data_IF_841694015441
#
_entry.id   IF_841694015441
#
_cell.length_a   1.000
_cell.length_b   1.000
_cell.length_c   1.000
_cell.angle_alpha   90.00
_cell.angle_beta   90.00
_cell.angle_gamma   90.00
#
_symmetry.space_group_name_H-M   'P 1'
#
loop_
_entity.id
_entity.type
_entity.pdbx_description
1 polymer ?
#
# COMPACT_ATOMS: atom_id res chain seq x y z
N UNK A 1 5.61 7.34 29.24
CA UNK A 1 4.61 7.96 30.44
C UNK A 1 4.79 9.84 30.17
N UNK A 2 3.74 10.42 29.91
CA UNK A 2 3.92 11.54 29.66
C UNK A 2 3.24 12.63 30.57
N UNK A 3 4.37 13.84 31.16
CA UNK A 3 4.21 14.49 31.87
C UNK A 3 4.45 15.90 31.73
N UNK A 4 3.84 17.16 32.05
CA UNK A 4 3.72 18.95 31.57
C UNK A 4 4.77 19.29 32.23
N UNK A 5 5.69 20.11 31.44
CA UNK A 5 6.42 21.04 31.50
C UNK A 5 6.46 22.69 30.90
N UNK A 6 6.57 23.37 31.78
CA UNK A 6 6.58 25.02 31.27
C UNK A 6 7.62 25.50 30.28
N UNK A 7 7.12 25.69 29.01
CA UNK A 7 7.88 26.57 27.98
C UNK A 7 8.58 27.89 28.02
N UNK A 8 9.72 27.95 27.68
CA UNK A 8 10.16 29.28 27.38
C UNK A 8 10.31 30.33 26.26
N UNK A 9 9.54 31.33 26.77
CA UNK A 9 9.40 32.13 25.41
C UNK A 9 9.91 32.73 24.79
N UNK A 10 11.19 33.00 24.83
CA UNK A 10 12.10 33.06 24.03
C UNK A 10 11.91 32.78 22.72
N UNK A 11 12.49 31.43 23.09
CA UNK A 11 12.49 30.19 21.99
C UNK A 11 11.23 30.20 21.44
N UNK A 12 10.29 31.12 21.47
CA UNK A 12 9.06 31.00 20.90
C UNK A 12 8.89 32.07 19.47
N UNK A 13 9.71 33.38 20.30
CA UNK A 13 10.09 34.96 19.64
C UNK A 13 10.64 34.17 18.34
N UNK A 14 11.75 33.78 19.15
CA UNK A 14 12.57 33.34 17.74
C UNK A 14 11.98 32.52 16.15
N UNK A 15 11.39 31.40 16.99
CA UNK A 15 10.84 31.08 15.65
C UNK A 15 9.50 31.54 15.04
N UNK A 16 8.86 33.41 15.65
CA UNK A 16 7.97 33.72 15.05
C UNK A 16 8.90 34.32 14.12
N UNK A 17 9.99 35.05 14.55
CA UNK A 17 10.51 36.17 13.47
C UNK A 17 11.07 35.67 12.22
N UNK A 18 11.37 34.40 12.04
CA UNK A 18 12.26 33.08 11.44
C UNK A 18 10.90 33.46 10.40
N UNK A 19 9.86 32.81 10.81
CA UNK A 19 8.67 32.65 9.93
C UNK A 19 7.92 34.05 9.28
N UNK A 20 8.47 34.96 10.08
CA UNK A 20 8.08 36.63 9.43
C UNK A 20 8.89 36.52 8.17
N UNK A 21 10.27 36.91 8.15
CA UNK A 21 11.04 37.02 6.93
C UNK A 21 11.06 35.99 6.04
N UNK A 22 10.71 34.91 6.48
CA UNK A 22 10.06 33.70 5.26
C UNK A 22 8.88 34.25 4.39
N UNK A 23 7.71 34.85 5.21
CA UNK A 23 6.65 35.25 4.67
C UNK A 23 6.89 36.75 3.58
N UNK A 24 7.94 37.58 4.02
CA UNK A 24 7.93 39.11 3.34
C UNK A 24 8.94 38.29 1.78
N UNK A 25 9.98 37.12 2.03
CA UNK A 25 10.61 36.96 0.67
C UNK A 25 9.51 36.14 -0.36
N UNK A 26 8.23 35.57 -0.04
CA UNK A 26 7.23 35.13 -1.20
C UNK A 26 6.13 35.87 -1.45
N UNK A 27 6.12 37.28 -0.12
CA UNK A 27 4.87 38.21 -0.48
C UNK A 27 5.12 38.74 -2.30
N UNK A 28 6.50 39.29 -2.26
CA UNK A 28 6.83 39.98 -3.60
C UNK A 28 6.24 38.93 -5.02
N UNK A 29 5.90 37.48 -5.04
CA UNK A 29 6.30 36.67 -6.23
C UNK A 29 4.51 36.43 -6.68
N UNK A 30 3.25 36.84 -5.57
CA UNK A 30 2.30 36.73 -5.83
C UNK A 30 1.14 37.30 -5.46
N UNK A 31 1.06 38.41 -5.38
CA UNK A 31 -0.16 39.34 -5.59
C UNK A 31 -1.38 38.75 -6.67
N UNK A 32 -1.86 38.07 -5.68
CA UNK A 32 -3.75 37.74 -6.68
C UNK A 32 -3.88 36.25 -6.44
N UNK A 33 -4.84 36.43 -5.24
CA UNK A 33 -6.45 36.01 -5.74
C UNK A 33 -6.82 34.96 -3.90
N UNK A 34 -7.59 36.10 -3.42
CA UNK A 34 -8.02 36.01 -2.01
C UNK A 34 -9.29 34.51 -1.75
N UNK A 35 -9.12 33.83 -0.89
CA UNK A 35 -9.64 33.33 0.42
C UNK A 35 -10.73 32.37 0.23
N UNK A 36 -11.05 31.25 0.49
CA UNK A 36 -12.02 30.86 1.39
C UNK A 36 -12.60 29.51 0.34
N UNK A 37 -13.08 28.40 1.17
CA UNK A 37 -14.20 27.27 1.43
C UNK A 37 -13.68 26.25 1.97
N UNK A 38 -14.10 25.61 3.31
CA UNK A 38 -13.91 24.55 3.83
C UNK A 38 -15.49 23.55 3.46
N UNK A 39 -14.92 22.85 3.02
CA UNK A 39 -15.66 21.06 2.82
C UNK A 39 -15.39 19.98 3.12
N UNK A 40 -16.02 19.70 3.63
CA UNK A 40 -16.64 18.18 4.40
C UNK A 40 -17.04 17.37 3.69
N UNK A 41 -16.67 16.23 3.19
CA UNK A 41 -17.36 15.14 2.17
C UNK A 41 -18.50 14.21 3.30
N UNK A 42 -19.33 14.68 3.35
CA UNK A 42 -20.31 13.75 3.79
C UNK A 42 -20.92 12.64 2.47
N UNK A 43 -20.94 11.16 3.08
CA UNK A 43 -21.40 10.49 1.86
C UNK A 43 -22.77 10.38 1.58
N UNK A 44 -23.36 10.75 0.07
CA UNK A 44 -24.55 10.80 -0.42
C UNK A 44 -24.27 9.73 -1.91
N UNK A 45 -24.81 8.44 -0.95
CA UNK A 45 -25.13 7.32 -2.40
C UNK A 45 -26.02 7.80 -3.89
N UNK A 46 -25.17 8.57 -4.87
CA UNK A 46 -26.50 8.53 -5.98
C UNK A 46 -25.48 7.45 -7.22
N UNK A 47 -25.76 6.41 -7.49
CA UNK A 47 -25.34 5.43 -8.83
C UNK A 47 -24.65 6.41 -9.78
N UNK A 48 -23.27 6.80 -9.96
CA UNK A 48 -22.97 6.76 -11.23
C UNK A 48 -21.79 6.41 -11.99
N UNK A 49 -21.81 5.49 -13.07
CA UNK A 49 -20.17 4.83 -13.17
C UNK A 49 -19.54 5.75 -14.13
N UNK A 50 -18.43 6.37 -13.06
CA UNK A 50 -17.18 6.95 -13.66
C UNK A 50 -16.35 5.87 -13.35
N UNK A 51 -15.90 5.12 -13.74
CA UNK A 51 -14.81 4.14 -14.01
C UNK A 51 -13.50 4.54 -14.01
N UNK A 52 -13.16 5.49 -13.08
CA UNK A 52 -11.88 6.15 -13.26
C UNK A 52 -10.78 5.50 -13.43
N UNK A 53 -9.69 5.98 -14.87
CA UNK A 53 -9.18 4.86 -15.14
C UNK A 53 -7.79 4.84 -14.21
N UNK A 54 -7.57 3.92 -13.53
CA UNK A 54 -6.54 3.25 -12.65
C UNK A 54 -5.37 3.05 -13.67
N UNK A 55 -3.91 4.04 -13.99
CA UNK A 55 -2.93 3.83 -14.85
C UNK A 55 -2.26 3.13 -13.79
N UNK A 56 -1.92 1.82 -14.26
CA UNK A 56 -0.74 0.42 -13.56
C UNK A 56 0.19 0.93 -14.17
N UNK A 57 1.63 1.60 -13.19
CA UNK A 57 3.21 1.85 -13.54
C UNK A 57 3.79 1.20 -12.75
N UNK A 58 4.29 -0.12 -12.90
CA UNK A 58 5.16 -0.66 -12.34
C UNK A 58 6.65 -0.67 -12.48
N UNK A 59 7.54 0.06 -11.43
CA UNK A 59 9.09 0.60 -11.88
C UNK A 59 9.60 -0.96 -12.32
N UNK A 60 10.12 -1.06 -13.35
CA UNK A 60 11.07 -2.09 -13.49
C UNK A 60 12.88 -1.55 -13.01
N UNK A 61 13.31 -2.84 -12.74
CA UNK A 61 15.15 -2.97 -11.87
C UNK A 61 15.60 -4.52 -12.72
N UNK A 62 16.37 -3.88 -13.38
CA UNK A 62 17.04 -4.75 -14.18
C UNK A 62 18.65 -5.24 -13.75
N UNK A 63 19.16 -5.80 -13.05
CA UNK A 63 20.37 -6.79 -12.36
C UNK A 63 21.72 -6.23 -12.82
N UNK A 64 22.68 -6.75 -12.11
CA UNK A 64 24.19 -6.56 -12.24
C UNK A 64 24.47 -8.27 -12.57
N UNK A 65 25.13 -7.75 -13.51
CA UNK A 65 26.88 -8.50 -13.59
C UNK A 65 27.70 -8.66 -14.75
N UNK A 66 28.90 -8.18 -14.18
CA UNK A 66 29.92 -7.86 -14.33
C UNK A 66 30.99 -8.59 -15.57
N UNK A 67 31.28 -8.02 -16.81
CA UNK A 67 32.78 -8.06 -17.25
C UNK A 67 32.85 -7.01 -18.00
N UNK A 68 34.27 -6.76 -17.74
CA UNK A 68 34.88 -5.36 -18.17
C UNK A 68 34.39 -4.80 -19.67
N UNK A 69 33.36 -3.84 -19.85
CA UNK A 69 32.97 -3.16 -20.89
C UNK A 69 32.99 -1.97 -20.55
N UNK A 70 33.54 -0.36 -21.31
CA UNK A 70 33.67 0.81 -20.96
C UNK A 70 32.22 1.07 -21.40
N UNK A 71 31.66 1.48 -20.21
CA UNK A 71 30.07 2.16 -20.18
C UNK A 71 30.25 3.63 -20.18
N UNK A 72 30.19 4.67 -20.75
CA UNK A 72 30.56 5.92 -20.94
C UNK A 72 29.08 6.74 -20.87
N UNK A 73 28.52 7.35 -19.54
CA UNK A 73 27.22 8.12 -19.68
C UNK A 73 27.84 8.97 -19.99
N UNK A 74 27.20 9.93 -20.67
CA UNK A 74 27.33 11.45 -20.49
C UNK A 74 26.36 12.14 -20.66
N UNK A 75 26.09 13.18 -19.48
CA UNK A 75 25.29 13.98 -19.52
C UNK A 75 25.59 15.68 -19.87
N UNK A 76 24.80 16.24 -20.84
CA UNK A 76 25.02 17.08 -21.45
C UNK A 76 23.91 18.13 -21.29
N UNK A 77 24.46 19.57 -20.56
CA UNK A 77 23.54 20.48 -20.86
C UNK A 77 23.06 21.31 -21.43
N UNK A 78 21.90 21.28 -22.08
CA UNK A 78 22.12 22.70 -23.16
C UNK A 78 20.48 23.53 -22.75
N UNK A 79 20.94 24.95 -22.77
CA UNK A 79 19.66 25.77 -22.02
C UNK A 79 19.54 25.00 -20.65
N UNK A 80 18.08 25.10 -19.92
CA UNK A 80 17.70 24.52 -18.85
C UNK A 80 17.16 23.10 -18.94
N UNK A 81 17.02 22.48 -20.38
CA UNK A 81 16.93 20.94 -20.74
C UNK A 81 18.27 19.91 -20.25
N UNK A 82 18.20 18.80 -19.83
CA UNK A 82 19.28 17.84 -19.44
C UNK A 82 18.87 16.71 -20.25
N UNK A 83 19.83 16.38 -20.89
CA UNK A 83 19.58 14.54 -21.23
C UNK A 83 20.83 14.13 -20.57
N UNK A 84 20.19 12.63 -20.97
CA UNK A 84 21.54 11.65 -20.55
C UNK A 84 21.37 10.73 -21.61
N UNK A 85 22.75 10.49 -22.42
CA UNK A 85 23.00 9.44 -23.09
C UNK A 85 23.84 8.38 -22.64
N UNK A 86 23.55 7.02 -22.54
CA UNK A 86 24.60 5.75 -22.75
C UNK A 86 24.99 5.62 -23.87
N UNK A 87 26.06 5.44 -24.57
CA UNK A 87 26.38 4.95 -25.67
C UNK A 87 27.43 3.66 -25.12
N UNK A 88 27.10 2.69 -26.19
CA UNK A 88 27.94 1.49 -26.19
C UNK A 88 28.85 1.53 -26.97
N UNK A 89 30.38 1.48 -27.44
CA UNK A 89 31.01 1.24 -28.30
C UNK A 89 30.39 0.12 -29.10
N UNK A 90 30.04 0.70 -30.38
CA UNK A 90 30.17 -0.33 -31.73
C UNK A 90 31.33 -0.48 -32.35
N UNK A 91 32.24 -1.89 -31.95
CA UNK A 91 33.31 -2.45 -32.54
C UNK A 91 32.64 -3.93 -32.79
N UNK A 92 31.58 -4.22 -33.29
CA UNK A 92 31.22 -5.77 -33.68
C UNK A 92 29.85 -5.66 -34.32
N UNK A 93 30.25 -6.09 -36.02
CA UNK A 93 29.51 -6.52 -37.06
C UNK A 93 28.82 -5.69 -37.48
N UNK A 94 28.76 -5.72 -38.84
CA UNK A 94 27.35 -4.84 -40.18
C UNK A 94 27.10 -6.26 -40.21
N UNK A 95 26.07 -6.31 -40.00
CA UNK A 95 24.74 -7.10 -39.73
C UNK A 95 23.37 -6.27 -40.83
N UNK A 96 23.28 -6.31 -41.35
CA UNK A 96 21.65 -6.00 -42.26
C UNK A 96 20.60 -6.63 -41.85
N UNK A 97 19.91 -6.05 -41.00
CA UNK A 97 18.68 -6.67 -40.68
C UNK A 97 17.46 -5.73 -40.84
N UNK A 98 16.64 -6.70 -42.08
CA UNK A 98 15.05 -5.91 -41.66
C UNK A 98 14.89 -6.24 -40.72
N UNK A 99 13.50 -5.33 -40.09
CA UNK A 99 12.75 -5.55 -39.10
C UNK A 99 11.75 -6.64 -38.88
N UNK A 100 11.85 -7.32 -38.41
CA UNK A 100 10.65 -8.55 -38.43
C UNK A 100 10.11 -8.15 -36.75
N UNK A 101 8.78 -8.58 -36.19
CA UNK A 101 8.47 -8.27 -35.37
C UNK A 101 8.74 -9.53 -35.10
N UNK A 102 10.22 -9.70 -33.96
CA UNK A 102 9.92 -11.78 -33.20
C UNK A 102 9.44 -11.57 -32.15
N UNK A 103 8.08 -12.17 -32.27
CA UNK A 103 7.42 -12.95 -30.91
C UNK A 103 8.62 -13.55 -30.00
N UNK A 104 8.76 -12.93 -29.36
CA UNK A 104 9.24 -14.42 -28.24
C UNK A 104 8.61 -15.48 -27.44
N UNK A 105 8.16 -16.04 -28.52
CA UNK A 105 7.84 -17.93 -28.47
C UNK A 105 8.45 -18.82 -29.83
N UNK A 106 8.35 -19.84 -29.84
CA UNK A 106 8.94 -20.94 -30.62
C UNK A 106 8.12 -20.96 -31.90
N UNK A 107 8.84 -19.77 -32.60
CA UNK A 107 8.44 -20.65 -34.09
C UNK A 107 8.36 -22.18 -34.76
N UNK A 108 7.60 -22.95 -34.52
CA UNK A 108 7.35 -24.65 -35.19
C UNK A 108 5.92 -24.70 -35.53
N UNK A 109 5.29 -24.62 -36.45
CA UNK A 109 4.10 -25.80 -36.40
C UNK A 109 4.56 -27.01 -37.05
N UNK A 110 4.66 -28.08 -36.18
CA UNK A 110 4.52 -29.66 -36.13
C UNK A 110 5.81 -30.27 -36.50
N UNK A 111 6.13 -31.29 -35.46
CA UNK A 111 6.03 -32.94 -35.37
C UNK A 111 6.82 -33.09 -33.60
N UNK A 112 5.71 -34.22 -33.32
CA UNK A 112 5.37 -34.46 -32.21
C UNK A 112 6.10 -34.66 -30.57
N UNK A 113 4.52 -34.82 -29.72
CA UNK A 113 5.08 -34.12 -28.65
C UNK A 113 5.26 -32.93 -27.48
N UNK A 114 4.85 -31.93 -28.02
CA UNK A 114 5.32 -30.42 -27.40
C UNK A 114 4.15 -30.43 -26.31
N UNK A 115 2.96 -31.06 -25.92
CA UNK A 115 2.49 -31.13 -24.72
C UNK A 115 3.36 -30.96 -23.61
N UNK A 116 4.48 -30.87 -23.71
CA UNK A 116 5.49 -30.98 -22.72
C UNK A 116 6.62 -29.87 -22.24
N UNK A 117 5.77 -28.30 -22.98
CA UNK A 117 6.08 -27.06 -22.56
C UNK A 117 5.92 -26.91 -20.94
N UNK A 118 6.39 -26.80 -20.19
CA UNK A 118 5.44 -26.77 -18.38
C UNK A 118 4.96 -25.19 -18.93
N UNK A 119 3.68 -25.30 -19.06
CA UNK A 119 2.54 -24.00 -18.80
C UNK A 119 2.63 -24.06 -17.54
N UNK A 120 1.91 -22.43 -17.26
CA UNK A 120 1.26 -22.38 -15.93
C UNK A 120 0.08 -22.93 -15.75
N UNK A 121 -0.43 -23.78 -14.81
CA UNK A 121 -1.99 -24.65 -15.06
C UNK A 121 -2.21 -24.15 -13.72
N UNK A 122 -2.19 -22.56 -13.46
CA UNK A 122 -2.89 -22.37 -12.40
C UNK A 122 -2.22 -22.90 -10.76
N UNK A 123 -3.13 -23.38 -10.28
CA UNK A 123 -3.10 -23.73 -8.65
C UNK A 123 -2.48 -25.26 -8.75
N UNK A 124 -2.70 -26.12 -9.89
CA UNK A 124 -2.17 -27.44 -10.11
C UNK A 124 -0.47 -27.48 -10.33
N UNK A 125 0.20 -26.17 -10.43
CA UNK A 125 1.59 -26.02 -10.75
C UNK A 125 2.27 -25.63 -9.00
N UNK A 126 1.25 -25.70 -8.35
CA UNK A 126 1.77 -25.12 -7.03
C UNK A 126 2.09 -26.82 -6.18
N UNK A 127 3.62 -26.99 -5.43
CA UNK A 127 3.59 -28.34 -5.33
C UNK A 127 3.52 -28.37 -3.85
N UNK A 128 4.14 -27.94 -3.22
CA UNK A 128 4.34 -27.03 -2.10
C UNK A 128 3.92 -26.14 -1.18
N UNK A 129 4.28 -26.14 -0.09
CA UNK A 129 3.71 -24.57 0.82
C UNK A 129 4.32 -23.75 0.86
N UNK A 130 5.75 -23.95 0.21
CA UNK A 130 6.65 -22.93 0.13
C UNK A 130 6.31 -21.96 -1.32
N UNK A 131 6.37 -22.84 -2.60
CA UNK A 131 5.82 -22.20 -3.78
C UNK A 131 4.87 -21.58 -3.41
N UNK A 132 3.25 -22.05 -2.81
CA UNK A 132 2.28 -21.49 -2.52
C UNK A 132 2.66 -19.62 -1.53
N UNK A 133 3.11 -19.60 -0.55
CA UNK A 133 3.76 -18.98 0.12
C UNK A 133 4.48 -17.66 -0.37
N UNK A 134 5.38 -18.00 -1.88
CA UNK A 134 6.32 -17.32 -2.08
C UNK A 134 5.41 -16.45 -2.79
N UNK A 135 4.69 -17.40 -3.65
CA UNK A 135 3.26 -16.65 -4.54
C UNK A 135 2.28 -15.62 -4.06
N UNK A 136 1.76 -16.21 -3.09
CA UNK A 136 0.80 -15.67 -2.59
C UNK A 136 0.65 -15.22 -0.93
N UNK A 137 1.62 -15.01 -0.36
CA UNK A 137 1.65 -14.90 1.30
C UNK A 137 1.14 -15.44 1.70
N UNK A 138 0.28 -16.53 1.61
CA UNK A 138 -0.45 -17.86 2.35
C UNK A 138 0.07 -18.92 2.72
N UNK A 139 -0.45 -19.85 3.87
CA UNK A 139 -0.23 -21.30 3.64
C UNK A 139 -1.97 -21.82 3.02
N UNK A 140 -1.22 -23.53 2.85
CA UNK A 140 -2.68 -24.26 2.00
C UNK A 140 -3.50 -23.91 3.47
N UNK A 141 -3.36 -23.95 4.78
CA UNK A 141 -4.40 -24.03 5.35
C UNK A 141 -5.39 -22.68 4.95
N UNK A 142 -4.42 -21.16 5.15
CA UNK A 142 -5.08 -20.05 5.09
C UNK A 142 -6.08 -20.17 3.47
N UNK A 143 -5.00 -20.62 2.57
CA UNK A 143 -6.13 -20.64 0.93
C UNK A 143 -6.95 -21.74 1.14
N UNK A 144 -7.08 -22.98 1.93
CA UNK A 144 -8.75 -23.65 1.68
C UNK A 144 -9.95 -23.10 2.98
N UNK A 145 -9.18 -22.03 3.73
CA UNK A 145 -10.22 -21.61 4.69
C UNK A 145 -11.02 -20.45 3.97
N UNK A 146 -10.34 -19.89 2.97
CA UNK A 146 -10.71 -18.82 1.87
C UNK A 146 -11.50 -19.24 0.61
N UNK A 147 -11.28 -20.76 0.09
CA UNK A 147 -11.73 -21.51 -0.68
C UNK A 147 -13.55 -21.14 -1.15
N UNK A 148 -13.84 -21.75 0.00
CA UNK A 148 -15.57 -21.59 0.59
C UNK A 148 -16.42 -20.54 -0.13
N UNK A 149 -15.34 -19.41 0.03
CA UNK A 149 -16.03 -17.88 0.32
C UNK A 149 -16.80 -17.69 -1.32
N UNK A 150 -15.80 -18.18 -1.81
CA UNK A 150 -16.20 -17.90 -3.51
C UNK A 150 -17.13 -19.20 -4.39
N UNK A 151 -17.85 -19.83 -3.69
CA UNK A 151 -18.67 -20.93 -4.26
C UNK A 151 -19.57 -20.01 -5.10
N UNK A 152 -20.24 -19.36 -5.39
CA UNK A 152 -21.13 -18.95 -6.11
C UNK A 152 -20.61 -18.20 -7.67
N UNK A 153 -19.65 -18.88 -8.05
CA UNK A 153 -18.76 -18.61 -9.07
C UNK A 153 -19.23 -19.44 -10.55
N UNK A 154 -21.13 -19.56 -10.68
CA UNK A 154 -20.85 -20.08 -11.83
C UNK A 154 -20.34 -19.63 -13.05
N UNK A 155 -20.19 -20.16 -13.82
CA UNK A 155 -19.17 -20.41 -15.79
C UNK A 155 -17.93 -19.25 -15.53
N UNK A 156 -16.96 -19.63 -14.83
CA UNK A 156 -15.88 -18.82 -15.18
C UNK A 156 -14.64 -19.86 -16.39
N UNK A 157 -13.72 -19.58 -17.30
CA UNK A 157 -13.34 -20.05 -17.95
C UNK A 157 -11.55 -20.67 -17.20
N UNK A 158 -11.49 -19.69 -15.35
CA UNK A 158 -10.77 -20.52 -14.97
C UNK A 158 -11.50 -21.11 -13.52
N UNK A 159 -10.90 -22.20 -13.09
CA UNK A 159 -11.14 -23.01 -11.81
C UNK A 159 -11.15 -21.78 -10.51
N UNK A 160 -12.07 -22.28 -9.80
CA UNK A 160 -12.05 -21.42 -8.75
C UNK A 160 -10.53 -21.09 -7.90
N UNK A 161 -9.98 -22.41 -7.61
CA UNK A 161 -9.01 -22.38 -6.97
C UNK A 161 -7.74 -21.62 -7.65
N UNK A 162 -7.38 -21.57 -9.15
CA UNK A 162 -6.84 -20.26 -10.05
C UNK A 162 -7.15 -19.32 -9.96
N UNK A 163 -8.87 -18.96 -9.76
CA UNK A 163 -9.31 -17.90 -9.68
C UNK A 163 -8.53 -17.20 -8.22
N UNK A 164 -9.07 -17.91 -7.26
CA UNK A 164 -8.20 -17.42 -5.62
C UNK A 164 -7.05 -17.70 -5.26
N UNK A 165 -6.21 -18.02 -6.82
CA UNK A 165 -4.49 -17.81 -6.69
C UNK A 165 -4.05 -16.63 -7.50
N UNK A 166 -4.86 -15.92 -8.57
CA UNK A 166 -4.61 -14.82 -9.06
C UNK A 166 -4.74 -13.50 -8.62
N UNK A 167 -6.21 -14.00 -7.60
CA UNK A 167 -5.98 -12.95 -6.20
C UNK A 167 -5.00 -12.82 -5.49
N UNK A 168 -4.58 -13.97 -4.87
CA UNK A 168 -4.19 -13.44 -3.41
C UNK A 168 -2.56 -13.35 -4.58
N UNK A 169 -1.79 -13.32 -5.57
CA UNK A 169 -0.72 -13.13 -6.61
C UNK A 169 -0.78 -11.95 -6.57
N UNK A 170 -1.72 -11.44 -7.03
CA UNK A 170 -1.72 -9.71 -7.38
C UNK A 170 -2.10 -8.94 -6.06
N UNK A 171 -2.46 -9.67 -4.40
CA UNK A 171 -2.57 -8.57 -3.82
C UNK A 171 -1.02 -9.02 -2.86
N UNK A 172 -0.22 -10.37 -3.18
CA UNK A 172 0.90 -10.16 -2.82
C UNK A 172 2.25 -9.64 -3.11
N UNK A 173 2.44 -9.57 -5.12
CA UNK A 173 3.31 -9.15 -5.70
C UNK A 173 3.25 -7.67 -6.47
N UNK A 174 1.57 -7.42 -6.44
CA UNK A 174 1.54 -6.01 -6.93
C UNK A 174 1.59 -6.08 -8.55
N UNK A 175 1.17 -7.27 -8.99
CA UNK A 175 1.92 -7.61 -10.45
C UNK A 175 1.22 -7.19 -11.50
N UNK A 176 1.29 -6.76 -12.68
CA UNK A 176 0.31 -6.32 -13.61
C UNK A 176 -1.13 -7.35 -14.32
N UNK A 177 -1.72 -6.67 -14.69
CA UNK A 177 -2.78 -7.53 -14.72
C UNK A 177 -2.69 -8.24 -16.28
N UNK A 178 -1.80 -7.33 -17.13
CA UNK A 178 -0.93 -8.01 -18.27
C UNK A 178 -0.34 -9.01 -17.92
N UNK A 179 0.75 -8.95 -17.03
CA UNK A 179 1.23 -9.81 -16.36
C UNK A 179 0.94 -11.26 -16.27
N UNK A 180 -0.44 -11.52 -15.26
CA UNK A 180 -1.18 -12.24 -14.84
C UNK A 180 -2.06 -12.84 -16.08
N UNK A 181 -2.37 -12.09 -16.72
CA UNK A 181 -3.07 -12.09 -18.42
C UNK A 181 -2.22 -13.92 -19.11
N UNK A 182 -0.77 -13.21 -19.40
CA UNK A 182 0.41 -14.00 -19.60
C UNK A 182 0.21 -15.57 -18.56
N UNK A 183 0.57 -15.28 -17.74
CA UNK A 183 0.85 -16.53 -16.39
C UNK A 183 -0.06 -17.45 -16.72
N UNK A 184 -1.55 -17.21 -16.14
CA UNK A 184 -2.91 -17.83 -16.71
C UNK A 184 -3.43 -17.79 -17.89
N UNK A 185 -2.84 -17.66 -19.07
CA UNK A 185 -3.47 -17.60 -20.32
C UNK A 185 -5.14 -17.15 -20.61
N UNK A 186 -5.05 -16.27 -20.10
CA UNK A 186 -6.38 -15.26 -20.14
C UNK A 186 -6.36 -14.25 -20.81
N UNK A 187 -7.25 -13.12 -20.92
CA UNK A 187 -7.47 -12.15 -21.40
C UNK A 187 -7.56 -10.74 -20.68
N UNK A 188 -6.27 -10.30 -19.93
CA UNK A 188 -6.10 -9.03 -19.33
C UNK A 188 -7.34 -8.39 -18.58
N UNK A 189 -8.65 -8.29 -19.38
CA UNK A 189 -9.54 -7.78 -19.22
C UNK A 189 -10.66 -8.84 -18.00
N UNK A 190 -10.41 -10.24 -18.27
CA UNK A 190 -10.73 -11.30 -17.44
C UNK A 190 -10.12 -11.62 -16.24
N UNK A 191 -8.40 -11.30 -15.96
CA UNK A 191 -7.78 -11.36 -15.09
C UNK A 191 -8.58 -10.17 -13.78
N UNK A 192 -8.73 -9.09 -14.22
CA UNK A 192 -9.32 -7.70 -13.49
C UNK A 192 -10.16 -8.09 -13.42
N UNK A 193 -11.03 -8.32 -13.95
CA UNK A 193 -12.99 -9.03 -13.74
C UNK A 193 -12.52 -10.06 -12.39
N UNK A 194 -12.06 -11.29 -12.91
CA UNK A 194 -11.70 -11.80 -11.56
C UNK A 194 -11.22 -11.16 -10.35
N UNK A 195 -9.91 -10.84 -10.70
CA UNK A 195 -9.62 -9.90 -9.09
C UNK A 195 -10.81 -8.97 -8.32
N UNK A 196 -11.52 -8.15 -9.16
CA UNK A 196 -12.21 -7.48 -8.52
C UNK A 196 -13.44 -8.28 -7.54
N UNK A 197 -14.00 -9.02 -8.62
CA UNK A 197 -15.08 -9.81 -8.08
C UNK A 197 -14.50 -10.92 -6.83
N UNK A 198 -13.55 -11.16 -6.75
CA UNK A 198 -13.30 -11.70 -5.37
C UNK A 198 -12.61 -11.03 -4.55
N UNK A 199 -12.16 -9.56 -4.92
CA UNK A 199 -12.20 -8.31 -3.58
C UNK A 199 -13.25 -8.27 -3.25
N UNK A 200 -14.34 -7.67 -3.91
CA UNK A 200 -15.90 -7.85 -3.22
C UNK A 200 -16.09 -8.73 -2.23
N UNK A 201 -15.83 -10.05 -2.67
CA UNK A 201 -16.75 -11.06 -1.68
C UNK A 201 -15.62 -11.69 -0.54
N UNK A 202 -14.51 -11.62 -1.05
CA UNK A 202 -13.56 -12.02 0.27
C UNK A 202 -13.72 -10.51 1.37
N UNK A 203 -13.92 -9.09 0.98
CA UNK A 203 -13.66 -8.21 1.96
C UNK A 203 -15.21 -8.18 2.56
N UNK A 204 -16.49 -8.18 1.91
CA UNK A 204 -17.80 -8.65 2.27
C UNK A 204 -17.42 -9.76 3.38
N UNK A 205 -16.94 -11.20 3.31
CA UNK A 205 -16.97 -12.88 3.84
C UNK A 205 -16.25 -12.32 5.20
N UNK A 206 -14.99 -11.46 4.59
CA UNK A 206 -13.44 -11.01 6.16
C UNK A 206 -14.16 -10.23 6.89
N UNK A 207 -14.78 -9.15 6.78
CA UNK A 207 -15.47 -7.99 6.99
C UNK A 207 -15.42 -8.36 9.04
N UNK A 208 -15.62 -9.12 9.92
CA UNK A 208 -16.01 -9.75 11.16
C UNK A 208 -14.98 -10.49 11.91
N UNK A 209 -13.61 -10.59 10.68
CA UNK A 209 -12.55 -11.34 11.35
C UNK A 209 -11.83 -10.04 11.97
N UNK A 210 -11.85 -8.43 11.64
CA UNK A 210 -11.05 -7.69 13.02
C UNK A 210 -12.33 -7.36 13.73
N UNK A 211 -12.29 -8.29 14.94
CA UNK A 211 -13.14 -7.52 16.25
C UNK A 211 -12.13 -6.62 17.13
N UNK A 212 -13.28 -5.99 17.91
CA UNK A 212 -12.80 -5.90 19.27
C UNK A 212 -12.90 -6.89 20.57
N UNK A 213 -11.94 -7.39 21.11
CA UNK A 213 -12.28 -8.50 22.15
C UNK A 213 -12.56 -7.38 23.23
N UNK A 214 -12.95 -8.49 24.36
CA UNK A 214 -13.39 -7.53 25.69
C UNK A 214 -12.18 -7.25 27.07
N UNK A 215 -12.48 -6.84 27.57
CA UNK A 215 -10.76 -6.52 28.24
C UNK A 215 -10.54 -7.95 29.17
N UNK A 216 -11.61 -8.88 29.54
CA UNK A 216 -11.24 -10.08 30.12
C UNK A 216 -10.25 -11.25 29.32
N UNK A 217 -11.49 -11.50 27.98
CA UNK A 217 -9.87 -12.05 27.25
C UNK A 217 -8.87 -11.68 26.75
N UNK A 218 -8.58 -10.24 27.08
CA UNK A 218 -7.18 -9.45 26.85
C UNK A 218 -6.36 -9.42 27.79
N UNK A 219 -6.79 -9.50 29.01
CA UNK A 219 -6.11 -9.32 30.10
C UNK A 219 -5.77 -11.24 30.47
N UNK A 220 -6.38 -12.29 30.10
CA UNK A 220 -6.57 -13.69 29.90
C UNK A 220 -5.07 -13.73 29.17
N UNK A 221 -5.30 -13.70 28.15
CA UNK A 221 -4.08 -13.86 26.64
C UNK A 221 -3.15 -13.04 26.88
N UNK A 222 -2.80 -11.71 27.49
CA UNK A 222 -1.64 -11.19 28.13
C UNK A 222 -0.32 -11.87 27.56
N UNK A 223 0.75 -11.63 27.04
CA UNK A 223 1.71 -12.16 27.19
C UNK A 223 2.38 -12.08 28.93
N UNK A 224 3.48 -12.96 29.42
CA UNK A 224 4.02 -13.26 30.88
C UNK A 224 4.52 -11.54 30.97
N UNK A 225 5.42 -11.21 29.86
CA UNK A 225 6.06 -9.99 30.18
C UNK A 225 5.13 -8.44 30.49
N UNK A 226 4.18 -8.73 29.82
CA UNK A 226 3.41 -7.30 30.03
C UNK A 226 2.61 -7.71 31.07
N UNK A 227 1.56 -8.64 31.54
CA UNK A 227 1.67 -8.91 32.95
C UNK A 227 1.95 -8.61 33.91
N UNK A 228 3.73 -8.27 33.84
CA UNK A 228 4.23 -7.95 34.73
C UNK A 228 4.64 -5.83 34.80
N UNK A 229 4.82 -6.06 33.57
CA UNK A 229 4.91 -4.07 33.33
C UNK A 229 4.17 -3.56 33.23
N UNK A 230 2.68 -3.91 32.50
CA UNK A 230 1.46 -3.61 31.91
C UNK A 230 0.31 -4.86 32.08
N UNK A 231 -0.11 -4.93 33.40
CA UNK A 231 -0.94 -5.25 33.51
C UNK A 231 -2.30 -4.54 33.19
N UNK A 232 -2.90 -3.70 32.76
CA UNK A 232 -3.76 -3.01 32.15
C UNK A 232 -3.94 -2.62 30.73
N UNK A 233 -2.71 -3.22 30.32
CA UNK A 233 -2.57 -3.41 28.40
C UNK A 233 -3.46 -3.50 27.92
N UNK A 234 -4.47 -2.75 27.33
CA UNK A 234 -5.75 -2.77 26.27
C UNK A 234 -5.39 -3.17 24.94
N UNK A 235 -4.26 -2.60 24.94
CA UNK A 235 -3.68 -2.74 23.06
C UNK A 235 -2.30 -1.69 22.66
N UNK A 236 -1.70 -2.24 21.32
CA UNK A 236 -0.69 -1.34 21.14
C UNK A 236 -1.41 -0.98 20.08
N UNK A 237 -1.16 0.39 19.97
CA UNK A 237 -1.44 1.09 18.84
C UNK A 237 -0.58 1.62 17.57
N UNK A 238 -0.38 1.76 16.40
CA UNK A 238 0.58 2.36 15.34
C UNK A 238 -0.23 2.54 13.93
N UNK A 239 0.67 4.33 13.95
CA UNK A 239 -0.25 3.97 12.31
C UNK A 239 0.75 3.43 11.26
N UNK A 240 0.18 3.12 10.59
CA UNK A 240 1.01 1.92 9.35
C UNK A 240 0.56 2.91 8.29
N UNK A 241 1.67 2.93 7.29
CA UNK A 241 1.99 3.59 6.13
C UNK A 241 2.23 2.63 4.73
N UNK A 242 1.44 2.84 4.32
CA UNK A 242 1.71 1.94 2.77
C UNK A 242 1.72 2.91 1.53
N UNK A 243 2.96 2.57 1.04
CA UNK A 243 3.69 3.88 -0.42
C UNK A 243 2.53 3.31 -1.59
N UNK A 244 2.05 4.70 -2.31
CA UNK A 244 1.46 4.61 -3.10
C UNK A 244 2.07 4.67 -4.00
N UNK A 245 0.89 4.78 -5.44
CA UNK A 245 1.88 5.21 -6.78
C UNK A 245 1.41 7.07 -6.87
N UNK A 246 2.13 7.81 -7.64
CA UNK A 246 2.06 8.98 -7.92
C UNK A 246 0.62 9.54 -7.64
N UNK A 247 -0.17 10.30 -7.02
CA UNK A 247 -1.56 10.92 -7.31
C UNK A 247 -1.53 11.59 -8.35
N UNK A 248 -2.73 12.29 -9.26
CA UNK A 248 -2.38 12.63 -10.53
C UNK A 248 -2.72 14.00 -10.55
N UNK A 249 -3.21 14.36 -9.46
CA UNK A 249 -3.95 16.23 -8.79
C UNK A 249 -2.37 16.29 -8.08
N UNK A 250 -2.16 17.72 -7.76
CA UNK A 250 -1.08 18.31 -6.94
C UNK A 250 -1.90 18.28 -5.18
N UNK A 251 -3.25 18.59 -5.22
CA UNK A 251 -3.91 18.48 -4.15
C UNK A 251 -3.82 16.91 -3.18
N UNK A 252 -4.00 15.95 -4.20
CA UNK A 252 -3.71 14.88 -3.64
C UNK A 252 -2.16 14.13 -3.23
N UNK A 253 -1.43 14.85 -4.14
CA UNK A 253 -0.14 14.83 -4.12
C UNK A 253 0.38 15.40 -2.54
N UNK A 254 -0.19 16.20 -1.96
CA UNK A 254 -0.04 17.11 -0.97
C UNK A 254 -0.68 16.36 -0.12
N UNK A 255 -2.04 15.93 -0.11
CA UNK A 255 -2.15 14.91 0.91
C UNK A 255 -1.60 13.81 1.22
N UNK A 256 -1.09 13.03 0.18
CA UNK A 256 -0.44 11.67 0.20
C UNK A 256 0.68 11.84 0.59
N UNK A 257 1.50 13.24 0.76
CA UNK A 257 2.98 12.96 0.46
C UNK A 257 3.54 12.75 2.03
N UNK A 258 4.07 11.60 2.79
CA UNK A 258 4.78 12.02 3.63
C UNK A 258 5.78 12.02 3.68
N UNK A 259 6.31 13.33 4.72
CA UNK A 259 7.65 13.45 5.28
C UNK A 259 8.19 12.71 5.67
N UNK A 260 7.97 11.71 5.92
CA UNK A 260 8.70 10.96 6.74
C UNK A 260 9.32 9.32 6.18
N UNK A 261 7.97 9.46 5.34
CA UNK A 261 8.63 8.32 4.13
C UNK A 261 9.43 8.82 2.94
N UNK A 262 9.27 10.47 2.96
CA UNK A 262 9.70 11.20 1.57
C UNK A 262 9.06 10.28 0.22
N UNK A 263 7.77 9.62 0.30
CA UNK A 263 6.64 9.58 -0.76
C UNK A 263 5.43 9.50 -0.51
N UNK A 264 4.69 9.31 -1.28
CA UNK A 264 2.84 8.93 -1.34
C UNK A 264 2.84 8.08 -0.76
N UNK A 265 1.95 7.76 0.50
CA UNK A 265 1.49 6.98 1.51
C UNK A 265 0.02 7.27 1.88
N UNK A 266 -0.48 6.21 1.66
CA UNK A 266 -1.97 6.60 2.72
C UNK A 266 -1.14 5.65 4.02
N UNK A 267 -2.37 6.01 5.36
CA UNK A 267 -2.26 5.73 6.70
C UNK A 267 -3.08 4.93 7.47
N UNK A 268 -2.51 4.54 8.44
CA UNK A 268 -4.44 3.93 9.01
C UNK A 268 -3.68 3.54 10.46
N UNK A 269 -4.62 3.65 11.20
CA UNK A 269 -4.40 2.96 12.49
C UNK A 269 -4.51 1.97 12.51
N UNK A 270 -3.74 1.09 13.49
CA UNK A 270 -3.74 -0.29 13.53
C UNK A 270 -3.71 -0.58 15.41
N UNK A 271 -4.50 -1.52 15.88
CA UNK A 271 -4.89 -1.58 17.24
C UNK A 271 -4.18 -3.07 17.53
N UNK A 272 -3.19 -3.59 17.76
CA UNK A 272 -2.93 -5.31 18.39
C UNK A 272 -2.84 -5.41 19.76
N UNK A 273 -3.82 -6.06 20.59
CA UNK A 273 -3.81 -6.47 21.86
C UNK A 273 -2.69 -7.42 22.52
N UNK A 274 -2.92 -8.83 21.12
CA UNK A 274 -2.63 -10.01 21.57
C UNK A 274 -1.62 -10.48 20.35
N UNK A 275 -1.22 -9.71 19.03
CA UNK A 275 -0.83 -10.42 18.01
C UNK A 275 -1.55 -10.22 16.74
N UNK A 276 -3.08 -10.47 17.36
CA UNK A 276 -3.99 -9.89 16.19
C UNK A 276 -4.47 -8.57 15.76
N UNK A 277 -4.64 -8.09 14.58
CA UNK A 277 -5.47 -6.94 14.41
C UNK A 277 -6.60 -6.43 14.65
N UNK A 278 -6.97 -6.32 16.08
CA UNK A 278 -8.07 -5.99 16.63
C UNK A 278 -9.59 -4.24 15.85
N UNK A 279 -8.14 -3.82 15.96
CA UNK A 279 -9.02 -2.60 15.14
C UNK A 279 -7.95 -1.68 13.78
N UNK A 280 -8.68 -1.40 12.94
CA UNK A 280 -8.29 -0.40 12.00
C UNK A 280 -9.35 0.22 11.68
N UNK A 281 -8.58 1.58 11.25
CA UNK A 281 -9.21 2.77 11.16
C UNK A 281 -9.55 2.63 9.36
N UNK A 282 -10.44 3.90 9.25
CA UNK A 282 -10.34 4.33 7.65
C UNK A 282 -9.17 4.86 7.61
N UNK A 283 -8.81 4.57 5.72
CA UNK A 283 -7.64 5.59 5.98
C UNK A 283 -7.47 7.22 4.96
N UNK A 284 -6.70 7.04 5.89
CA UNK A 284 -5.84 9.05 5.52
C UNK A 284 -4.67 8.90 4.81
N UNK A 285 -4.87 10.08 4.26
CA UNK A 285 -3.30 10.67 3.52
C UNK A 285 -1.80 10.61 4.10
N UNK A 286 -1.09 10.94 3.78
CA UNK A 286 0.46 10.22 4.90
C UNK A 286 0.79 11.51 5.45
N UNK A 287 0.72 12.50 4.77
CA UNK A 287 0.67 13.90 5.76
C UNK A 287 -0.10 13.75 7.09
N UNK A 288 -1.26 12.96 7.04
CA UNK A 288 -1.92 12.91 8.85
C UNK A 288 -1.18 13.07 9.64
N UNK A 289 -1.23 13.48 10.82
CA UNK A 289 -0.62 13.03 11.93
C UNK A 289 -1.63 11.46 12.92
N UNK A 290 -0.43 11.26 13.41
CA UNK A 290 -0.99 9.89 13.99
C UNK A 290 -1.86 10.40 15.00
N UNK A 291 -1.92 11.81 15.84
CA UNK A 291 -2.67 12.33 16.92
C UNK A 291 -3.59 12.30 16.70
N UNK A 292 -4.02 13.04 15.22
CA UNK A 292 -5.61 13.27 14.62
C UNK A 292 -6.10 12.28 13.97
N UNK A 293 -5.46 10.88 13.72
CA UNK A 293 -5.61 9.64 13.15
C UNK A 293 -6.52 9.18 14.04
N UNK A 294 -5.74 9.20 15.97
CA UNK A 294 -6.25 8.66 17.04
C UNK A 294 -7.84 9.04 17.41
N UNK A 295 -7.83 10.68 16.77
CA UNK A 295 -8.81 11.47 18.01
C UNK A 295 -10.19 10.98 16.72
N UNK A 296 -9.86 11.12 15.20
CA UNK A 296 -11.14 10.76 14.50
C UNK A 296 -11.57 9.33 13.92
N UNK A 297 -10.61 8.43 14.06
CA UNK A 297 -11.04 6.84 13.98
C UNK A 297 -11.82 6.63 14.30
N UNK A 298 -12.70 6.78 15.29
CA UNK A 298 -13.05 6.01 16.40
C UNK A 298 -12.52 5.27 17.38
N UNK A 299 -11.27 4.96 17.48
CA UNK A 299 -10.37 3.84 18.35
C UNK A 299 -10.79 4.60 19.73
N UNK A 300 -10.96 5.65 20.01
CA UNK A 300 -11.09 5.96 21.39
C UNK A 300 -12.44 5.37 22.08
N UNK A 301 -13.58 5.38 21.40
CA UNK A 301 -14.75 4.89 21.76
C UNK A 301 -14.85 3.60 22.23
N UNK A 302 -13.92 3.12 21.63
CA UNK A 302 -13.18 1.46 22.16
C UNK A 302 -12.68 0.74 23.06
N UNK A 303 -12.29 1.84 23.81
CA UNK A 303 -11.39 2.10 25.39
C UNK A 303 -12.40 2.12 26.43
N UNK A 304 -12.37 1.32 27.33
CA UNK A 304 -12.62 1.44 28.56
C UNK A 304 -11.61 2.25 30.16
N UNK A 305 -12.20 2.84 31.11
CA UNK A 305 -11.83 3.48 32.18
C UNK A 305 -10.60 2.49 32.68
N UNK A 306 -9.49 3.04 32.92
CA UNK A 306 -8.46 1.98 33.51
C UNK A 306 -7.56 1.07 31.93
N UNK A 307 -8.05 1.20 30.84
CA UNK A 307 -6.90 1.00 29.71
C UNK A 307 -5.99 1.68 29.85
N UNK A 308 -4.82 0.42 29.60
CA UNK A 308 -3.61 1.48 29.35
C UNK A 308 -3.39 1.04 27.63
N UNK A 309 -3.27 1.91 27.06
CA UNK A 309 -2.73 1.86 25.20
C UNK A 309 -0.75 2.38 25.25
N UNK A 310 -0.28 1.04 24.64
CA UNK A 310 1.07 1.33 24.19
C UNK A 310 0.89 2.03 22.77
N UNK A 311 2.03 2.78 23.06
CA UNK A 311 2.12 3.38 21.31
C UNK A 311 3.44 4.21 21.40
N UNK A 312 4.11 4.48 19.94
CA UNK A 312 5.48 4.90 20.01
C UNK A 312 5.39 6.84 20.28
N UNK A 313 6.30 7.17 20.04
CA UNK A 313 6.54 8.32 20.03
C UNK A 313 5.43 9.26 19.10
N UNK A 314 4.91 8.70 18.12
CA UNK A 314 4.15 9.68 17.02
C UNK A 314 2.93 10.05 17.42
N UNK A 315 2.71 9.90 19.08
CA UNK A 315 0.91 10.27 19.56
C UNK A 315 1.48 11.31 20.39
N UNK A 316 2.24 12.29 20.48
CA UNK A 316 2.43 13.23 20.98
C UNK A 316 0.90 14.19 20.69
N UNK A 317 -0.20 14.16 21.53
CA UNK A 317 -1.43 15.08 21.75
C UNK A 317 -2.76 14.32 21.67
N UNK A 318 -2.90 12.98 21.65
CA UNK A 318 -4.27 12.56 22.37
C UNK A 318 -4.79 13.08 23.33
N UNK A 319 -5.71 14.08 23.02
CA UNK A 319 -6.49 14.77 23.97
C UNK A 319 -7.89 14.00 24.76
N UNK A 320 -7.94 13.26 25.58
CA UNK A 320 -8.99 12.95 25.94
C UNK A 320 -9.70 14.01 26.56
N UNK A 321 -11.13 14.04 26.09
CA UNK A 321 -11.80 15.18 26.55
C UNK A 321 -12.44 14.97 27.87
N UNK A 322 -12.00 13.54 28.98
CA UNK A 322 -12.27 13.61 30.09
C UNK A 322 -11.05 14.78 31.00
N UNK A 323 -10.31 15.93 30.78
CA UNK A 323 -10.09 16.48 31.18
C UNK A 323 -10.54 17.76 31.95
N UNK A 324 -11.70 17.73 31.28
CA UNK A 324 -12.95 19.09 31.83
C UNK A 324 -13.73 19.20 32.55
N UNK A 325 -14.01 17.53 33.48
CA UNK A 325 -14.95 17.55 34.13
C UNK A 325 -14.61 16.99 35.68
N UNK A 326 -13.97 17.74 36.13
CA UNK A 326 -13.83 17.47 38.07
C UNK A 326 -13.10 18.90 38.52
#
# INVERSE_FOLDING_TARGET
MYKKNETNQEHRMDRYQRAQKVTSDNILHSVGIQDHCDYIITSTDEGNNLMNQFKEVSTQVAFENSVNKNFVFSCEFVGSDVCTQATIQKNCFNLASSVQDKSCGPDSLQVDSCLSYNKFHGFDCIKDENQLKDLTGVTFKVFNLLLPFLSDSNKNLLDIKSQLLLFLIKIKLGITFSALSVFLKISRRTASKIFFKLFDVICSKTKNFIFWPDKYSITQTLPNSFKINYPNCRCIIDCTEIKVEQPSTVEQCVYLYSTYKSCYTVKTLVAVPNGMISFLSKCYGGRTSDSFITNDSGFLEKLEPGDEVLADKGFPGIKTECENNN
#
